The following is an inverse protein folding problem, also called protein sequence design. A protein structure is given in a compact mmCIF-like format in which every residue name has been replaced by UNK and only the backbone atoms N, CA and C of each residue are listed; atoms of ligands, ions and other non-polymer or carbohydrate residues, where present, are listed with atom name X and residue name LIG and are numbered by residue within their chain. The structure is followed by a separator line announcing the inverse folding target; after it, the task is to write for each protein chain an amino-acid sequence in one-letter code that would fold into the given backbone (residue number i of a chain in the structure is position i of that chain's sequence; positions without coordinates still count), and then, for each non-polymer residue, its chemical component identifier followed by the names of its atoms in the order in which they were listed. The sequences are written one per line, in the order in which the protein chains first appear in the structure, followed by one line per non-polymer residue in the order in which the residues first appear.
data_IF_592717551534
#
_entry.id   IF_592717551534
#
_cell.length_a   1.000
_cell.length_b   1.000
_cell.length_c   1.000
_cell.angle_alpha   90.00
_cell.angle_beta   90.00
_cell.angle_gamma   90.00
#
_symmetry.space_group_name_H-M   'P 1'
#
loop_
_entity.id
_entity.type
_entity.pdbx_description
1 polymer ?
#
# COMPACT_ATOMS: atom_id res chain seq x y z
N UNK A 1 11.66 0.12 6.72
CA UNK A 1 11.33 1.70 7.48
C UNK A 1 10.21 1.45 8.62
N UNK A 2 10.37 2.01 9.79
CA UNK A 2 9.40 1.60 10.77
C UNK A 2 8.10 2.90 10.51
N UNK A 3 6.81 2.25 10.83
CA UNK A 3 5.96 3.23 10.97
C UNK A 3 5.17 2.89 12.01
N UNK A 4 4.64 3.45 13.31
CA UNK A 4 3.75 3.75 13.86
C UNK A 4 2.01 3.20 13.40
N UNK A 5 1.42 2.30 13.55
CA UNK A 5 0.08 1.55 12.76
C UNK A 5 -0.45 0.83 14.18
N UNK A 6 -1.57 1.17 14.13
CA UNK A 6 -2.43 -0.19 15.24
C UNK A 6 -1.86 0.13 16.57
N UNK A 7 -1.20 0.80 17.37
CA UNK A 7 -0.38 1.32 17.92
C UNK A 7 0.60 0.36 18.51
N UNK A 8 1.21 -0.08 17.52
CA UNK A 8 3.01 -0.70 17.13
C UNK A 8 3.43 -0.28 16.29
N UNK A 9 4.75 -0.56 16.10
CA UNK A 9 5.68 -0.42 15.22
C UNK A 9 5.60 -1.55 13.77
N UNK A 10 5.60 -0.43 12.66
CA UNK A 10 5.50 -1.99 11.22
C UNK A 10 6.54 -1.24 10.27
N UNK A 11 7.00 -2.61 9.86
CA UNK A 11 7.77 -2.80 9.18
C UNK A 11 7.28 -2.15 7.56
N UNK A 12 7.49 -1.11 6.99
CA UNK A 12 7.09 -1.22 5.35
C UNK A 12 8.32 -1.33 4.13
N UNK A 13 8.16 -2.26 3.86
CA UNK A 13 9.59 -2.60 2.86
C UNK A 13 8.82 -2.50 1.64
N UNK A 14 9.96 -2.16 0.67
CA UNK A 14 9.81 -1.60 -0.45
C UNK A 14 10.42 -2.78 -1.82
N UNK A 15 9.92 -3.58 -2.43
CA UNK A 15 10.30 -4.47 -3.19
C UNK A 15 10.96 -3.35 -4.48
N UNK A 16 12.18 -3.53 -5.31
CA UNK A 16 13.01 -3.17 -6.17
C UNK A 16 11.80 -2.43 -7.36
N UNK A 17 10.87 -3.50 -7.62
CA UNK A 17 9.76 -2.92 -8.62
C UNK A 17 9.41 -1.87 -8.13
N UNK A 18 8.74 -1.49 -6.98
CA UNK A 18 7.87 -0.60 -6.24
C UNK A 18 8.75 0.88 -6.26
N UNK A 19 10.55 0.35 -6.24
CA UNK A 19 11.52 1.50 -6.20
C UNK A 19 11.69 2.00 -7.15
N UNK A 20 11.89 1.08 -8.42
CA UNK A 20 11.98 1.62 -9.46
C UNK A 20 10.79 2.81 -10.18
N UNK A 21 9.33 1.90 -10.09
CA UNK A 21 8.22 3.04 -9.85
C UNK A 21 7.84 4.12 -9.52
N UNK A 22 8.59 4.43 -8.07
CA UNK A 22 8.07 5.56 -7.12
C UNK A 22 9.03 6.69 -8.20
N UNK A 23 10.71 6.12 -8.36
CA UNK A 23 11.74 6.98 -8.94
C UNK A 23 11.27 7.48 -10.24
N UNK A 24 10.70 6.66 -11.13
CA UNK A 24 10.20 6.93 -12.58
C UNK A 24 9.06 7.62 -12.51
N UNK A 25 8.61 7.93 -11.41
CA UNK A 25 7.55 9.01 -11.29
C UNK A 25 7.58 9.80 -10.31
N UNK A 26 8.26 9.77 -10.00
CA UNK A 26 8.86 11.33 -8.77
C UNK A 26 7.30 11.05 -8.01
N UNK A 27 7.28 10.03 -7.56
CA UNK A 27 6.33 9.69 -6.07
C UNK A 27 6.80 10.01 -4.49
N UNK A 28 6.33 11.11 -3.83
CA UNK A 28 7.38 10.81 -3.08
C UNK A 28 7.08 9.55 -2.10
N UNK A 29 7.78 9.16 -1.62
CA UNK A 29 7.74 8.15 0.09
C UNK A 29 6.63 8.32 0.88
N UNK A 30 6.63 9.82 1.22
CA UNK A 30 5.82 9.87 2.26
C UNK A 30 4.26 10.15 2.01
N UNK A 31 3.96 10.18 0.49
CA UNK A 31 2.57 10.25 0.47
C UNK A 31 1.97 8.75 0.70
N UNK A 32 2.85 7.53 0.29
CA UNK A 32 2.76 6.26 0.48
C UNK A 32 2.28 5.92 1.74
N UNK A 33 3.22 6.63 2.25
CA UNK A 33 3.26 6.51 3.79
C UNK A 33 1.78 6.85 4.80
N UNK A 34 1.47 8.41 4.12
CA UNK A 34 0.28 8.48 4.79
C UNK A 34 -0.62 7.68 4.23
N UNK A 35 -1.06 7.07 2.81
CA UNK A 35 -1.93 6.44 2.55
C UNK A 35 -2.27 5.65 3.47
N UNK A 36 -0.89 4.89 3.95
CA UNK A 36 -1.36 3.28 4.66
C UNK A 36 -1.45 3.91 6.11
N UNK A 37 -1.26 4.89 6.67
CA UNK A 37 -1.48 5.49 8.09
C UNK A 37 -3.33 5.67 7.91
N UNK A 38 -3.14 6.28 6.76
CA UNK A 38 -4.71 6.91 6.81
C UNK A 38 -5.89 5.91 6.55
N UNK A 39 -5.21 5.24 6.13
CA UNK A 39 -5.97 3.76 5.68
C UNK A 39 -5.89 2.68 6.96
N UNK A 40 -5.21 2.76 7.88
CA UNK A 40 -4.82 1.54 9.09
C UNK A 40 -6.29 0.95 9.45
N UNK A 41 -7.36 1.70 9.64
CA UNK A 41 -8.50 0.55 9.78
C UNK A 41 -8.62 -0.11 9.38
N UNK A 42 -8.55 0.31 7.45
CA UNK A 42 -9.23 -1.06 6.78
C UNK A 42 -8.16 -1.93 6.67
N UNK A 43 -6.93 -1.69 6.89
CA UNK A 43 -5.75 -2.16 6.69
C UNK A 43 -5.87 -3.46 7.59
N UNK A 44 -6.38 -2.79 9.13
CA UNK A 44 -6.39 -3.78 10.14
C UNK A 44 -7.23 -4.81 10.02
N UNK A 45 -8.43 -4.89 9.07
CA UNK A 45 -9.34 -6.11 8.60
C UNK A 45 -8.84 -7.03 8.07
N UNK A 46 -7.81 -6.97 7.02
CA UNK A 46 -6.92 -7.86 6.08
C UNK A 46 -6.46 -8.82 6.86
N UNK A 47 -6.17 -10.45 6.53
CA UNK A 47 -5.70 -11.35 7.37
C UNK A 47 -4.10 -11.70 6.55
N UNK A 48 -3.76 -12.03 7.63
CA UNK A 48 -1.94 -12.32 6.95
C UNK A 48 -1.69 -12.51 5.78
N UNK A 49 -0.79 -12.27 5.47
CA UNK A 49 -0.53 -13.11 3.70
C UNK A 49 -1.25 -12.20 2.39
N UNK A 50 -2.71 -11.20 2.91
CA UNK A 50 -3.53 -10.80 2.36
C UNK A 50 -2.73 -10.00 1.44
N UNK A 51 -2.89 -9.51 -0.01
CA UNK A 51 -2.91 -8.84 -1.07
C UNK A 51 -3.66 -7.74 -0.47
N UNK A 52 -3.64 -6.57 -1.09
CA UNK A 52 -4.49 -5.24 -1.44
C UNK A 52 -4.08 -4.41 -2.28
N UNK A 53 -4.81 -3.39 -2.52
CA UNK A 53 -4.34 -2.18 -3.62
C UNK A 53 -5.44 -1.14 -3.00
N UNK A 54 -4.51 -0.64 -2.48
CA UNK A 54 -4.83 0.90 -1.51
C UNK A 54 -4.93 2.11 -3.31
N UNK A 55 -6.23 2.51 -3.40
CA UNK A 55 -6.17 3.57 -4.30
C UNK A 55 -6.92 4.67 -3.69
N UNK A 56 -5.77 5.77 -4.18
CA UNK A 56 -5.92 7.58 -3.65
C UNK A 56 -6.50 8.00 -4.98
N UNK A 57 -7.54 8.58 -4.58
CA UNK A 57 -8.10 9.71 -5.85
C UNK A 57 -7.67 11.26 -6.31
N UNK A 58 -7.29 11.39 -4.87
CA UNK A 58 -6.98 12.93 -4.62
C UNK A 58 -5.31 12.48 -5.60
N UNK A 59 -4.37 11.96 -4.72
CA UNK A 59 -3.03 11.94 -5.79
C UNK A 59 -3.19 11.17 -6.92
N UNK A 60 -3.96 10.24 -7.49
CA UNK A 60 -4.14 9.04 -8.29
C UNK A 60 -3.33 8.23 -8.65
N UNK A 61 -2.87 8.15 -7.13
CA UNK A 61 -2.11 6.58 -6.73
C UNK A 61 -2.52 5.25 -6.47
N UNK A 62 -2.13 4.43 -6.98
CA UNK A 62 -2.26 3.07 -6.42
C UNK A 62 -1.36 2.43 -5.99
N UNK A 63 -1.64 2.17 -4.50
CA UNK A 63 -0.08 1.40 -4.15
C UNK A 63 -0.45 0.05 -4.17
N UNK A 64 0.07 -1.12 -4.40
CA UNK A 64 -0.41 -2.85 -4.38
C UNK A 64 0.56 -2.99 -3.07
N UNK A 65 0.11 -3.47 -2.54
CA UNK A 65 0.83 -4.05 -0.37
C UNK A 65 -0.04 -5.45 -0.44
N UNK A 66 1.10 -6.00 0.71
CA UNK A 66 0.68 -7.50 1.04
C UNK A 66 1.04 -7.18 2.49
N UNK A 67 0.07 -7.69 3.19
CA UNK A 67 0.36 -7.61 4.70
C UNK A 67 1.60 -9.35 4.66
N UNK A 68 2.48 -9.02 5.99
CA UNK A 68 3.03 -10.00 6.07
C UNK A 68 3.47 -10.05 7.06
N UNK A 69 4.23 -11.25 7.60
CA UNK A 69 4.27 -11.63 9.42
C UNK A 69 3.89 -10.87 10.42
N UNK A 70 2.35 -11.46 10.32
CA UNK A 70 1.34 -11.52 11.18
C UNK A 70 0.71 -9.94 11.20
N UNK A 71 1.22 -9.16 10.70
CA UNK A 71 0.65 -7.63 10.46
C UNK A 71 1.85 -6.81 10.96
N UNK A 72 2.98 -7.33 11.05
CA UNK A 72 3.99 -6.94 11.30
C UNK A 72 4.80 -6.21 10.25
N UNK A 73 4.65 -6.50 9.19
CA UNK A 73 5.25 -6.19 7.95
C UNK A 73 4.34 -5.94 6.62
N UNK A 74 4.67 -4.56 6.10
CA UNK A 74 4.16 -4.32 4.67
C UNK A 74 4.62 -4.60 3.45
N UNK A 75 4.98 -4.82 2.98
CA UNK A 75 5.75 -5.19 1.37
C UNK A 75 4.66 -4.60 0.49
N UNK A 76 5.40 -3.04 0.07
CA UNK A 76 4.80 -2.27 -1.14
C UNK A 76 5.84 -3.26 -2.29
N UNK A 77 4.74 -3.82 -3.21
CA UNK A 77 5.12 -4.92 -4.51
C UNK A 77 4.85 -3.98 -5.56
N UNK A 78 4.18 -2.82 -5.32
CA UNK A 78 3.86 -1.90 -6.97
C UNK A 78 3.95 -0.28 -6.40
N UNK A 79 3.69 0.80 -6.99
CA UNK A 79 2.96 1.66 -7.40
C UNK A 79 2.33 1.82 -8.28
N UNK A 80 1.52 2.77 -8.77
CA UNK A 80 0.68 3.06 -10.12
C UNK A 80 0.16 4.09 -10.37
N UNK A 81 0.11 4.87 -11.39
CA UNK A 81 -0.33 6.47 -11.54
C UNK A 81 -1.88 6.30 -11.88
N UNK A 82 -2.89 5.28 -11.44
CA UNK A 82 -3.80 4.99 -12.21
C UNK A 82 -5.29 4.84 -11.48
N UNK A 83 -5.61 5.91 -10.70
CA UNK A 83 -6.40 5.55 -9.19
C UNK A 83 -8.19 4.92 -10.29
N UNK A 84 -8.38 5.76 -10.98
CA UNK A 84 -9.61 5.78 -11.53
C UNK A 84 -10.12 4.32 -12.85
N UNK A 85 -8.71 4.00 -12.85
CA UNK A 85 -9.10 2.62 -14.41
C UNK A 85 -8.38 1.31 -13.45
N UNK A 86 -7.57 1.16 -11.97
CA UNK A 86 -6.87 0.37 -11.69
C UNK A 86 -7.87 -0.91 -11.71
N UNK A 87 -7.21 -1.94 -11.94
CA UNK A 87 -8.12 -3.15 -11.63
C UNK A 87 -7.56 -4.38 -11.08
N UNK A 88 -7.36 -4.76 -10.06
CA UNK A 88 -6.62 -5.72 -9.72
C UNK A 88 -6.19 -6.94 -10.61
N UNK A 89 -5.43 -7.34 -10.89
CA UNK A 89 -4.79 -8.82 -11.62
C UNK A 89 -4.95 -10.22 -10.51
N UNK A 90 -5.42 -9.84 -9.05
CA UNK A 90 -6.09 -11.38 -8.95
C UNK A 90 -7.40 -10.79 -8.02
N UNK A 91 -8.38 -11.51 -8.03
CA UNK A 91 -9.52 -11.35 -7.37
C UNK A 91 -9.39 -11.53 -6.55
N UNK A 92 -8.28 -12.09 -5.48
CA UNK A 92 -8.29 -12.37 -4.01
C UNK A 92 -7.71 -11.28 -3.56
N UNK A 93 -7.38 -10.15 -4.17
CA UNK A 93 -6.68 -8.98 -4.08
C UNK A 93 -8.03 -7.90 -3.29
N UNK A 94 -7.46 -6.95 -2.14
CA UNK A 94 -8.61 -6.37 -1.30
C UNK A 94 -8.58 -5.24 -2.21
N UNK A 95 -9.00 -4.39 -2.82
CA UNK A 95 -9.81 -3.15 -2.78
C UNK A 95 -10.26 -1.93 -1.51
N UNK A 96 -8.94 -1.08 -1.69
CA UNK A 96 -9.17 -0.23 -0.62
C UNK A 96 -9.55 1.14 -0.91
N UNK A 97 -10.14 1.68 -1.20
CA UNK A 97 -10.46 3.12 -1.51
C UNK A 97 -10.35 4.66 -0.43
N UNK A 98 -9.38 5.42 -0.55
CA UNK A 98 -9.10 6.75 0.37
C UNK A 98 -9.23 7.34 -0.61
N UNK A 99 -9.85 8.70 0.20
CA UNK A 99 -10.07 9.74 -0.59
C UNK A 99 -9.01 10.73 -0.90
#
# INVERSE_FOLDING_TARGET
MFVQMWGCDVDIQFSKHALKRISERNILKEIIINDLITSENKIGELKNNQRFALIDKTTNTTIIAQIRDFGETIMIITVVDKAEKFKTKYHTDVIIYIN
#
